data_IF_211516810188
#
_entry.id   IF_211516810188
#
_cell.length_a   1.000
_cell.length_b   1.000
_cell.length_c   1.000
_cell.angle_alpha   90.00
_cell.angle_beta   90.00
_cell.angle_gamma   90.00
#
_symmetry.space_group_name_H-M   'P 1'
#
loop_
_entity.id
_entity.type
_entity.pdbx_description
1 polymer ?
#
# COMPACT_ATOMS: atom_id res chain seq x y z
N UNK A 1 16.42 16.50 22.02
CA UNK A 1 15.48 15.65 21.91
C UNK A 1 16.03 14.28 21.01
N UNK A 2 15.60 12.82 21.72
CA UNK A 2 16.60 12.34 21.07
C UNK A 2 15.75 11.86 19.92
N UNK A 3 16.38 11.74 18.63
CA UNK A 3 15.50 10.92 17.14
C UNK A 3 15.49 9.82 17.75
N UNK A 4 14.29 9.32 18.07
CA UNK A 4 14.28 7.81 18.17
C UNK A 4 13.67 6.83 16.90
N UNK A 5 14.52 6.13 16.82
CA UNK A 5 14.99 5.39 15.50
C UNK A 5 13.64 4.41 15.54
N UNK A 6 12.79 4.76 14.88
CA UNK A 6 11.51 3.64 14.72
C UNK A 6 11.95 2.62 13.52
N UNK A 7 12.34 1.29 14.13
CA UNK A 7 12.67 -0.05 12.84
C UNK A 7 11.33 -0.17 11.98
N UNK A 8 11.71 -0.32 10.84
CA UNK A 8 11.04 -1.23 9.76
C UNK A 8 10.31 -2.55 10.34
N UNK A 9 9.72 -2.67 10.00
CA UNK A 9 9.15 -4.12 10.64
C UNK A 9 8.19 -4.91 9.41
N UNK A 10 7.72 -5.92 9.50
CA UNK A 10 7.54 -6.70 8.18
C UNK A 10 6.08 -7.58 9.01
N UNK A 11 5.55 -7.82 8.63
CA UNK A 11 4.36 -9.27 8.82
C UNK A 11 4.82 -10.54 8.32
N UNK A 12 3.92 -11.65 8.78
CA UNK A 12 4.74 -12.40 7.88
C UNK A 12 4.34 -13.32 6.23
N UNK A 13 3.55 -11.99 5.57
CA UNK A 13 3.27 -11.69 4.35
C UNK A 13 4.36 -11.11 3.83
N UNK A 14 5.16 -10.52 4.13
CA UNK A 14 6.23 -9.63 3.87
C UNK A 14 5.92 -8.35 3.86
N UNK A 15 4.61 -7.36 4.52
CA UNK A 15 3.94 -6.28 3.86
C UNK A 15 4.44 -5.65 5.20
N UNK A 16 5.19 -4.04 5.37
CA UNK A 16 5.35 -3.44 6.09
C UNK A 16 4.33 -2.69 6.78
N UNK A 17 4.64 -3.00 8.02
CA UNK A 17 3.90 -2.77 9.55
C UNK A 17 3.88 -1.42 9.17
N UNK A 18 2.96 -0.43 10.22
CA UNK A 18 2.75 0.80 10.33
C UNK A 18 3.94 1.42 10.81
N UNK A 19 4.49 2.50 10.39
CA UNK A 19 5.74 3.03 10.34
C UNK A 19 5.83 4.74 9.64
N UNK A 20 6.03 5.71 10.84
CA UNK A 20 5.06 6.67 10.77
C UNK A 20 5.88 7.98 8.88
N UNK A 21 7.15 7.31 9.10
CA UNK A 21 7.78 8.23 7.80
C UNK A 21 7.14 7.78 6.23
N UNK A 22 6.79 5.78 6.23
CA UNK A 22 6.23 5.27 4.99
C UNK A 22 4.63 5.79 4.87
N UNK A 23 4.13 5.85 6.57
CA UNK A 23 2.66 6.00 5.82
C UNK A 23 1.94 7.41 6.82
N UNK A 24 2.64 8.40 6.28
CA UNK A 24 1.77 9.76 7.09
C UNK A 24 0.31 10.05 6.66
N UNK A 25 -0.15 9.43 6.17
CA UNK A 25 -1.67 9.70 5.79
C UNK A 25 -2.49 8.49 6.54
N UNK A 26 -2.32 8.06 7.68
CA UNK A 26 -2.67 6.36 8.58
C UNK A 26 -3.61 7.14 9.45
N UNK A 27 -4.86 6.21 9.33
CA UNK A 27 -6.07 7.35 9.88
C UNK A 27 -6.83 8.04 9.60
N UNK A 28 -6.38 9.19 8.43
CA UNK A 28 -6.41 9.85 7.73
C UNK A 28 -7.60 9.69 6.76
N UNK A 29 -8.99 10.58 6.97
CA UNK A 29 -9.95 10.16 5.46
C UNK A 29 -9.49 10.65 4.13
N UNK A 30 -10.16 9.47 3.64
CA UNK A 30 -9.78 9.11 2.13
C UNK A 30 -10.33 10.20 0.89
N UNK A 31 -9.38 10.92 0.48
CA UNK A 31 -9.72 12.19 -0.45
C UNK A 31 -9.89 11.52 -1.84
N UNK A 32 -11.11 12.04 -2.50
CA UNK A 32 -11.14 11.73 -3.92
C UNK A 32 -10.43 11.81 -4.91
N UNK A 33 -9.11 12.47 -4.99
CA UNK A 33 -7.93 12.00 -5.40
C UNK A 33 -6.87 11.06 -5.08
N UNK A 34 -6.96 10.61 -4.28
CA UNK A 34 -6.09 9.16 -3.49
C UNK A 34 -7.13 8.16 -4.11
N UNK A 35 -8.75 7.70 -4.18
CA UNK A 35 -9.56 7.15 -4.23
C UNK A 35 -8.93 6.93 -5.69
N UNK A 36 -9.34 8.27 -6.61
CA UNK A 36 -8.71 8.03 -8.05
C UNK A 36 -7.76 7.43 -8.69
N UNK A 37 -6.83 8.11 -7.68
CA UNK A 37 -4.99 7.34 -7.98
C UNK A 37 -5.36 5.71 -8.19
N UNK A 38 -6.14 5.05 -6.02
CA UNK A 38 -6.05 4.20 -6.54
C UNK A 38 -6.47 3.21 -7.36
N UNK A 39 -8.09 3.57 -7.82
CA UNK A 39 -8.20 2.60 -9.03
C UNK A 39 -7.86 2.85 -10.12
N UNK A 40 -6.83 3.96 -10.73
CA UNK A 40 -5.79 3.90 -11.47
C UNK A 40 -4.34 3.04 -11.93
N UNK A 41 -4.06 2.79 -10.54
CA UNK A 41 -2.83 2.46 -10.01
C UNK A 41 -2.72 0.60 -9.52
N UNK A 42 -3.92 0.77 -8.96
CA UNK A 42 -3.46 -0.40 -8.23
C UNK A 42 -3.68 -1.77 -8.70
N UNK A 43 -4.05 -2.15 -9.91
CA UNK A 43 -3.37 -3.30 -10.71
C UNK A 43 -2.64 -3.23 -11.61
N UNK A 44 -1.84 -2.39 -11.91
CA UNK A 44 -0.40 -2.22 -12.48
C UNK A 44 0.84 -2.01 -11.84
N UNK A 45 0.75 -1.65 -10.38
CA UNK A 45 1.88 -0.79 -9.87
C UNK A 45 1.97 -1.93 -8.02
N UNK A 46 0.46 -2.25 -8.18
CA UNK A 46 0.04 -3.40 -6.76
C UNK A 46 0.16 -2.66 -5.44
N UNK A 47 -0.75 -3.43 -4.43
CA UNK A 47 -0.93 -3.18 -3.21
C UNK A 47 0.37 -2.07 -2.42
N UNK A 48 1.70 -3.06 -2.50
CA UNK A 48 2.48 -1.76 -2.16
C UNK A 48 2.93 -1.03 -2.45
N UNK A 49 3.39 -0.56 -3.87
CA UNK A 49 3.70 0.34 -4.67
C UNK A 49 2.59 1.85 -4.49
N UNK A 50 1.24 1.09 -4.33
CA UNK A 50 0.23 1.90 -3.90
C UNK A 50 0.16 2.70 -2.24
N UNK A 51 0.85 1.76 -1.87
CA UNK A 51 0.64 1.73 0.00
C UNK A 51 2.02 3.40 0.16
N UNK A 52 2.99 2.86 -0.73
CA UNK A 52 4.19 3.96 -0.55
C UNK A 52 3.91 5.29 -1.26
N UNK A 53 2.91 5.22 -2.83
CA UNK A 53 2.71 6.29 -3.09
C UNK A 53 1.31 7.24 -2.12
N UNK A 54 0.48 6.33 -1.57
CA UNK A 54 -0.37 6.71 -1.10
C UNK A 54 -0.03 7.47 0.44
N UNK A 55 0.96 7.21 1.00
CA UNK A 55 1.36 7.23 2.40
C UNK A 55 0.78 6.48 3.18
N UNK A 56 -0.07 5.32 2.91
CA UNK A 56 -1.19 4.67 3.91
C UNK A 56 -0.43 3.11 3.89
N UNK A 57 -0.66 2.38 4.83
CA UNK A 57 -0.42 0.72 4.95
C UNK A 57 -1.26 -0.06 3.67
N UNK A 58 -0.44 -0.94 3.64
CA UNK A 58 -0.23 -1.78 2.55
C UNK A 58 -1.97 -2.35 2.87
N UNK A 59 -2.32 -2.61 4.20
CA UNK A 59 -3.50 -3.26 4.44
C UNK A 59 -4.83 -2.20 4.43
N UNK A 60 -4.68 -1.23 4.32
CA UNK A 60 -5.79 -0.21 4.51
C UNK A 60 -5.93 -0.05 2.67
N UNK A 61 -4.68 -0.12 2.14
CA UNK A 61 -4.80 -0.07 0.51
C UNK A 61 -5.78 -1.07 -0.23
N UNK A 62 -5.40 -2.13 0.52
CA UNK A 62 -6.14 -3.64 0.01
C UNK A 62 -7.40 -3.52 0.50
N UNK A 63 -8.43 -2.70 1.27
CA UNK A 63 -9.31 -3.15 2.57
C UNK A 63 -9.88 -1.80 1.22
N UNK A 64 -9.48 -0.63 0.99
CA UNK A 64 -10.22 0.22 0.17
C UNK A 64 -10.66 -0.24 -1.06
N UNK A 65 -9.41 -0.78 -1.80
CA UNK A 65 -9.39 -1.33 -3.27
C UNK A 65 -11.26 -2.45 -3.45
N UNK A 66 -10.39 -2.77 -2.20
CA UNK A 66 -12.01 -3.77 -1.86
C UNK A 66 -13.50 -3.49 -1.56
N UNK A 67 -13.58 -2.19 -0.95
CA UNK A 67 -14.52 -1.44 -0.51
C UNK A 67 -14.71 -0.82 -2.23
N UNK A 68 -14.05 -0.59 -3.16
CA UNK A 68 -14.34 0.78 -4.07
C UNK A 68 -14.73 -0.60 -5.14
N UNK A 69 -14.81 -1.77 -5.20
CA UNK A 69 -14.80 -2.91 -5.85
C UNK A 69 -16.30 -3.16 -5.73
N UNK A 70 -16.79 -3.69 -4.54
CA UNK A 70 -17.88 -3.70 -3.85
C UNK A 70 -18.94 -2.90 -3.99
N UNK A 71 -18.23 -1.31 -3.95
CA UNK A 71 -19.74 -0.19 -4.71
C UNK A 71 -19.49 -0.20 -5.92
N UNK A 72 -18.77 -0.93 -6.85
CA UNK A 72 -18.52 -1.13 -8.68
C UNK A 72 -17.82 0.38 -8.95
N UNK A 73 -17.31 1.22 -8.17
CA UNK A 73 -16.65 2.21 -8.26
C UNK A 73 -15.12 2.08 -9.06
N UNK A 74 -14.76 0.30 -8.27
CA UNK A 74 -13.53 0.25 -9.24
C UNK A 74 -13.50 -1.46 -9.84
N UNK A 75 -13.10 -1.53 -11.49
CA UNK A 75 -12.91 -2.68 -11.78
C UNK A 75 -12.62 -3.68 -11.09
N UNK A 76 -12.93 -4.91 -11.53
CA UNK A 76 -12.58 -6.32 -10.48
C UNK A 76 -11.46 -6.20 -11.48
N UNK A 77 -10.44 -6.91 -10.81
CA UNK A 77 -9.33 -7.48 -11.54
C UNK A 77 -9.69 -8.74 -12.90
N UNK A 78 -9.10 -8.03 -14.02
CA UNK A 78 -10.24 -9.26 -14.78
C UNK A 78 -8.77 -11.05 -14.97
N UNK A 79 -7.12 -10.63 -14.23
CA UNK A 79 -6.15 -11.37 -14.48
C UNK A 79 -5.75 -11.25 -12.88
N UNK A 80 -5.18 -12.64 -12.36
CA UNK A 80 -4.57 -12.25 -10.50
C UNK A 80 -3.45 -12.46 -11.29
N UNK A 81 -2.74 -10.64 -10.59
CA UNK A 81 -1.07 -10.58 -10.86
C UNK A 81 -0.62 -10.37 -9.34
N UNK A 82 0.01 -11.02 -8.94
CA UNK A 82 1.18 -11.20 -8.04
C UNK A 82 2.34 -10.14 -8.10
N UNK A 83 2.52 -9.63 -7.44
CA UNK A 83 3.31 -8.65 -7.22
C UNK A 83 4.47 -9.32 -6.60
N UNK A 84 5.56 -8.72 -6.76
CA UNK A 84 6.47 -9.48 -5.45
C UNK A 84 7.03 -8.25 -4.59
N UNK A 85 6.95 -8.35 -3.44
CA UNK A 85 7.26 -8.00 -2.20
C UNK A 85 8.83 -7.08 -2.31
N UNK A 86 8.47 -5.78 -1.69
CA UNK A 86 10.21 -5.11 -1.81
C UNK A 86 11.10 -5.95 -1.04
N UNK A 87 10.72 -6.57 0.26
CA UNK A 87 11.24 -7.34 1.39
C UNK A 87 12.00 -8.76 0.62
N UNK A 88 11.29 -9.39 -0.06
CA UNK A 88 11.41 -10.46 -0.99
C UNK A 88 11.97 -10.71 -2.03
N UNK A 89 12.42 -8.92 -2.67
CA UNK A 89 13.12 -8.93 -4.11
C UNK A 89 15.01 -9.33 -3.59
N UNK A 90 15.37 -10.50 -4.20
CA UNK A 90 17.06 -10.73 -3.82
C UNK A 90 17.83 -9.54 -4.47
N UNK A 91 18.33 -9.26 -3.50
CA UNK A 91 19.72 -8.38 -3.93
C UNK A 91 19.76 -6.97 -4.71
N UNK A 92 19.25 -6.06 -3.59
CA UNK A 92 19.99 -4.93 -4.32
C UNK A 92 20.45 -3.72 -2.84
N UNK A 93 21.60 -4.21 -2.12
CA UNK A 93 21.50 -3.31 -1.41
C UNK A 93 23.57 -3.76 -1.08
N UNK A 94 24.06 -2.96 -1.46
CA UNK A 94 25.70 -2.79 -1.63
C UNK A 94 26.16 -4.36 -2.03
#
# INVERSE_FOLDING_TARGET
MKNKIIPVTYDAYGRMQYHPDFHPNHGLPWKTTEQKYLIERYELDGPEQVSFALGRTIHTVMAKAWELRKLGLMPKPTKVIHHRRVQRSKGEVA
#
